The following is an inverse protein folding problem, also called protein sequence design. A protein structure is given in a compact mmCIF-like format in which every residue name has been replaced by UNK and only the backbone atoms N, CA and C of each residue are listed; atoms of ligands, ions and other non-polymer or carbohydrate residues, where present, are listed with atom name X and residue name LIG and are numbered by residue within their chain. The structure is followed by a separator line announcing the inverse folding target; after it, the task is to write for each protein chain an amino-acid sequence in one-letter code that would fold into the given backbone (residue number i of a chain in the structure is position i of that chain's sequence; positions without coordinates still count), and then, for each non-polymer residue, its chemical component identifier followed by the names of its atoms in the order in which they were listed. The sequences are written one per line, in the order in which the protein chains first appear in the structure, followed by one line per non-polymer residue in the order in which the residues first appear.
data_IF_396988336160
#
_entry.id   IF_396988336160
#
_cell.length_a   1.000
_cell.length_b   1.000
_cell.length_c   1.000
_cell.angle_alpha   90.00
_cell.angle_beta   90.00
_cell.angle_gamma   90.00
#
_symmetry.space_group_name_H-M   'P 1'
#
loop_
_entity.id
_entity.type
_entity.pdbx_description
1 polymer ?
#
# COMPACT_ATOMS: atom_id res chain seq x y z
N UNK A 1 -14.96 10.29 2.84
CA UNK A 1 -13.40 10.15 2.23
C UNK A 1 -13.52 8.22 2.57
N UNK A 2 -12.98 7.90 1.20
CA UNK A 2 -12.36 6.17 1.56
C UNK A 2 -11.28 6.20 2.43
N UNK A 3 -11.29 5.31 3.30
CA UNK A 3 -9.86 5.48 3.99
C UNK A 3 -8.89 4.55 2.66
N UNK A 4 -7.43 4.65 3.22
CA UNK A 4 -6.63 4.26 2.18
C UNK A 4 -6.37 2.95 2.57
N UNK A 5 -6.20 2.05 1.66
CA UNK A 5 -5.54 0.90 1.95
C UNK A 5 -3.92 0.44 1.79
N UNK A 6 -3.30 0.18 3.02
CA UNK A 6 -2.04 0.12 3.66
C UNK A 6 -1.91 -1.20 3.55
N UNK A 7 -0.72 -1.79 2.73
CA UNK A 7 -0.66 -3.50 2.52
C UNK A 7 1.01 -3.18 3.03
N UNK A 8 1.35 -3.74 4.21
CA UNK A 8 2.60 -4.18 4.95
C UNK A 8 3.25 -5.19 4.67
N UNK A 9 4.48 -5.18 4.48
CA UNK A 9 5.61 -6.54 4.31
C UNK A 9 6.56 -6.35 4.72
N UNK A 10 7.45 -7.43 5.17
CA UNK A 10 8.57 -7.20 5.23
C UNK A 10 9.41 -8.04 4.20
N UNK A 11 10.56 -7.37 3.60
CA UNK A 11 11.05 -8.76 2.50
C UNK A 11 12.09 -9.63 3.05
N UNK A 12 12.15 -10.86 2.74
CA UNK A 12 13.31 -11.40 3.22
C UNK A 12 14.67 -10.89 3.15
N UNK A 13 14.95 -9.97 2.76
CA UNK A 13 16.40 -9.39 2.89
C UNK A 13 16.10 -7.90 2.45
N UNK A 14 15.66 -6.62 2.99
CA UNK A 14 15.67 -5.46 3.19
C UNK A 14 15.01 -4.60 4.09
N UNK A 15 14.73 -3.13 3.94
CA UNK A 15 13.98 -2.65 4.82
C UNK A 15 12.06 -3.32 4.45
N UNK A 16 11.48 -2.85 5.86
CA UNK A 16 9.94 -3.22 5.94
C UNK A 16 9.35 -2.05 4.87
N UNK A 17 8.64 -2.79 4.19
CA UNK A 17 7.79 -2.09 3.16
C UNK A 17 6.39 -1.48 2.73
N UNK A 18 5.65 -1.11 2.72
CA UNK A 18 4.88 -0.48 2.44
C UNK A 18 4.08 -0.05 0.93
N UNK A 19 2.97 -0.76 0.49
CA UNK A 19 1.78 0.41 -0.34
C UNK A 19 0.81 0.11 0.37
N UNK A 20 0.69 1.61 -0.22
CA UNK A 20 -0.77 2.63 0.42
C UNK A 20 -1.31 3.10 -1.49
N UNK A 21 -2.72 2.28 -1.12
CA UNK A 21 -3.75 3.21 -2.11
C UNK A 21 -4.46 3.91 -1.58
N UNK A 22 -3.97 5.75 -2.15
CA UNK A 22 -4.83 6.24 -1.63
C UNK A 22 -5.94 6.90 -2.20
N UNK A 23 -7.09 6.64 -2.22
CA UNK A 23 -8.48 7.35 -2.87
C UNK A 23 -8.10 8.82 -2.94
N UNK A 24 -8.42 9.21 -4.79
CA UNK A 24 -8.57 10.27 -5.43
C UNK A 24 -9.63 11.40 -5.48
N UNK A 25 -9.60 12.88 -5.36
CA UNK A 25 -10.68 13.47 -5.81
C UNK A 25 -11.24 13.05 -7.11
N UNK A 26 -10.85 13.24 -7.66
CA UNK A 26 -11.02 13.27 -9.18
C UNK A 26 -11.43 11.98 -10.02
N UNK A 27 -11.57 10.59 -8.60
CA UNK A 27 -11.62 9.72 -9.01
C UNK A 27 -10.59 8.42 -8.88
N UNK A 28 -10.36 7.38 -8.84
CA UNK A 28 -9.32 6.57 -9.12
C UNK A 28 -8.64 6.66 -7.66
N UNK A 29 -7.44 6.31 -7.53
CA UNK A 29 -6.55 5.79 -6.69
C UNK A 29 -5.18 6.71 -7.01
N UNK A 30 -4.52 6.76 -6.03
CA UNK A 30 -2.66 6.37 -6.21
C UNK A 30 -2.04 5.37 -5.48
N UNK A 31 -1.54 4.47 -6.07
CA UNK A 31 -0.54 3.50 -5.57
C UNK A 31 0.37 4.19 -5.09
N UNK A 32 1.26 4.63 -3.64
CA UNK A 32 2.34 4.64 -3.41
C UNK A 32 3.00 3.49 -2.95
N UNK A 33 4.13 3.54 -3.11
CA UNK A 33 5.46 2.49 -2.62
C UNK A 33 6.14 2.83 -1.67
N UNK A 34 6.24 2.81 -0.23
CA UNK A 34 7.33 3.25 0.84
C UNK A 34 8.05 2.13 1.62
N UNK A 35 9.49 2.76 1.41
CA UNK A 35 9.85 1.77 2.36
C UNK A 35 10.58 2.63 3.72
N UNK A 36 10.84 1.53 5.03
CA UNK A 36 11.47 2.17 6.09
C UNK A 36 12.49 2.62 5.94
N UNK A 37 12.65 3.30 6.27
CA UNK A 37 14.28 3.87 6.34
C UNK A 37 14.79 4.13 8.04
N UNK A 38 14.50 3.36 8.99
CA UNK A 38 14.99 3.30 10.41
C UNK A 38 13.59 4.71 11.42
N UNK A 39 13.45 5.63 10.48
CA UNK A 39 12.63 7.15 11.47
C UNK A 39 11.57 6.71 10.49
N UNK A 40 11.08 6.90 9.46
CA UNK A 40 9.91 7.58 8.65
C UNK A 40 10.01 6.24 7.39
N UNK A 41 8.51 7.08 7.10
CA UNK A 41 8.11 5.90 5.84
C UNK A 41 8.73 7.15 5.03
N UNK A 42 9.80 6.44 3.82
CA UNK A 42 9.97 7.03 2.57
C UNK A 42 9.48 6.62 1.19
N UNK A 43 8.72 7.63 0.50
CA UNK A 43 7.96 7.24 -1.05
C UNK A 43 8.95 6.81 -1.70
N UNK A 44 9.17 5.77 -2.75
CA UNK A 44 10.22 5.30 -3.65
C UNK A 44 9.45 5.13 -4.92
N UNK A 45 7.94 5.40 -5.33
CA UNK A 45 7.33 5.22 -6.47
C UNK A 45 5.96 5.60 -5.76
N UNK A 46 5.32 6.60 -7.08
CA UNK A 46 3.51 6.71 -6.82
C UNK A 46 2.88 6.31 -8.75
N UNK A 47 1.95 5.96 -8.49
CA UNK A 47 1.02 5.70 -10.11
C UNK A 47 -0.31 5.51 -9.66
N UNK A 48 -0.37 6.49 -10.77
CA UNK A 48 -1.78 6.23 -10.46
C UNK A 48 -3.14 5.34 -11.00
N UNK A 49 -4.18 4.84 -10.35
CA UNK A 49 -4.73 3.69 -10.57
C UNK A 49 -5.80 4.01 -10.61
N UNK A 50 -6.94 3.54 -11.53
CA UNK A 50 -8.51 3.82 -11.65
C UNK A 50 -9.21 2.74 -11.02
N UNK A 51 -8.68 1.30 -10.74
CA UNK A 51 -9.41 0.48 -9.74
C UNK A 51 -8.51 -0.55 -8.97
N UNK A 52 -9.04 -0.50 -7.56
CA UNK A 52 -8.21 -1.44 -6.55
C UNK A 52 -9.34 -2.29 -6.66
N UNK A 53 -8.90 -3.27 -6.57
CA UNK A 53 -9.42 -4.51 -5.81
C UNK A 53 -8.41 -5.50 -5.52
N UNK A 54 -8.88 -6.43 -4.21
CA UNK A 54 -8.22 -7.41 -3.42
C UNK A 54 -8.90 -8.44 -3.61
N UNK A 55 -8.17 -9.27 -4.11
CA UNK A 55 -8.93 -10.71 -4.23
C UNK A 55 -7.83 -11.84 -3.49
N UNK A 56 -8.52 -12.87 -3.09
CA UNK A 56 -7.79 -13.71 -2.00
C UNK A 56 -8.59 -15.47 -2.23
N UNK A 57 -7.85 -16.04 -3.25
CA UNK A 57 -7.79 -17.61 -3.38
C UNK A 57 -7.82 -17.74 -2.03
N UNK A 58 -8.99 -18.44 -0.72
CA UNK A 58 -8.54 -18.98 0.04
C UNK A 58 -7.66 -19.02 1.17
N UNK A 59 -7.41 -17.77 1.96
CA UNK A 59 -6.96 -16.99 3.11
C UNK A 59 -7.02 -16.08 3.74
N UNK A 60 -7.32 -15.83 5.04
CA UNK A 60 -7.77 -15.11 5.93
C UNK A 60 -6.65 -13.81 5.68
N UNK A 61 -6.94 -12.78 5.88
CA UNK A 61 -5.79 -11.62 6.39
C UNK A 61 -6.33 -11.38 7.67
N UNK A 62 -4.97 -11.90 7.93
CA UNK A 62 -5.19 -11.04 10.06
C UNK A 62 -4.63 -9.93 10.08
N UNK A 63 -5.35 -8.79 10.65
CA UNK A 63 -5.18 -7.63 10.84
C UNK A 63 -4.92 -7.72 12.48
N UNK A 64 -4.06 -7.26 12.95
CA UNK A 64 -4.04 -6.74 14.42
C UNK A 64 -5.09 -5.74 14.87
#
# INVERSE_FOLDING_TARGET
MTDAIDIRYQPAGGPLRKVSFRPRSDGGWLRVTLEWNGCQWRETGCESVDEVALECTGGVAIGE
#
